data_IF_273962514967
#
_entry.id   IF_273962514967
#
_cell.length_a   1.000
_cell.length_b   1.000
_cell.length_c   1.000
_cell.angle_alpha   90.00
_cell.angle_beta   90.00
_cell.angle_gamma   90.00
#
_symmetry.space_group_name_H-M   'P 1'
#
loop_
_entity.id
_entity.type
_entity.pdbx_description
1 polymer ?
#
# COMPACT_ATOMS: atom_id res chain seq x y z
N UNK A 1 10.27 13.56 14.85
CA UNK A 1 9.85 12.97 14.58
C UNK A 1 10.42 12.94 13.11
N UNK A 2 10.95 11.92 12.12
CA UNK A 2 11.07 12.08 10.53
C UNK A 2 9.72 11.92 9.97
N UNK A 3 9.80 12.50 9.27
CA UNK A 3 8.54 12.92 8.08
C UNK A 3 8.52 11.01 6.97
N UNK A 4 8.15 10.57 7.32
CA UNK A 4 7.56 9.46 6.69
C UNK A 4 7.80 9.81 5.19
N UNK A 5 7.99 8.88 4.46
CA UNK A 5 8.49 8.73 3.04
C UNK A 5 7.65 7.56 2.60
N UNK A 6 6.42 7.43 1.51
CA UNK A 6 6.03 6.47 1.65
C UNK A 6 5.39 6.49 -0.10
N UNK A 7 5.73 5.18 -0.92
CA UNK A 7 4.92 4.89 -2.12
C UNK A 7 4.16 4.04 -1.93
N UNK A 8 2.98 4.81 -2.11
CA UNK A 8 1.55 3.59 -2.04
C UNK A 8 1.28 3.63 -3.71
N UNK A 9 0.70 2.40 -3.83
CA UNK A 9 0.55 2.13 -5.22
C UNK A 9 -1.17 1.10 -5.17
N UNK A 10 -1.41 1.10 -6.04
CA UNK A 10 -2.86 0.43 -6.31
C UNK A 10 -2.44 -0.67 -6.78
N UNK A 11 -1.64 -0.95 -7.59
CA UNK A 11 -0.89 -1.92 -8.36
C UNK A 11 0.58 -1.92 -8.96
N UNK A 12 0.96 -3.38 -8.92
CA UNK A 12 2.12 -3.57 -9.20
C UNK A 12 2.41 -3.64 -11.35
N UNK A 13 1.23 -3.92 -11.69
CA UNK A 13 1.68 -4.18 -13.10
C UNK A 13 0.20 -3.55 -13.66
N UNK A 14 -0.32 -3.01 -15.05
CA UNK A 14 -1.21 -2.65 -16.08
C UNK A 14 -1.16 -3.72 -17.09
N UNK A 15 -1.96 -4.11 -17.79
CA UNK A 15 -2.50 -4.45 -18.98
C UNK A 15 -1.42 -3.82 -19.93
N UNK A 16 -0.92 -5.66 -20.13
CA UNK A 16 0.20 -5.38 -21.77
C UNK A 16 1.53 -4.19 -21.05
N UNK A 17 1.87 -3.77 -20.05
CA UNK A 17 3.03 -3.61 -19.38
C UNK A 17 3.82 -4.31 -18.06
N UNK A 18 5.09 -4.04 -18.17
CA UNK A 18 5.87 -5.03 -17.53
C UNK A 18 5.49 -4.46 -15.78
N UNK A 19 6.23 -5.28 -14.95
CA UNK A 19 6.31 -4.40 -13.28
C UNK A 19 6.57 -3.36 -13.08
N UNK A 20 5.84 -2.48 -12.41
CA UNK A 20 6.13 -1.20 -12.01
C UNK A 20 6.47 -0.10 -13.52
N UNK A 21 6.44 -0.53 -14.62
CA UNK A 21 6.45 0.24 -15.72
C UNK A 21 5.72 2.06 -16.23
N UNK A 22 4.37 1.66 -15.64
CA UNK A 22 3.68 2.76 -15.52
C UNK A 22 4.08 4.06 -14.69
N UNK A 23 5.14 3.19 -12.95
CA UNK A 23 5.50 4.33 -12.56
C UNK A 23 6.66 4.44 -12.17
N UNK A 24 7.51 4.29 -13.45
CA UNK A 24 8.93 3.48 -13.12
C UNK A 24 9.80 5.14 -12.56
N UNK A 25 9.11 6.19 -13.77
CA UNK A 25 10.10 7.30 -12.82
C UNK A 25 10.20 7.81 -11.61
N UNK A 26 8.80 7.48 -11.14
CA UNK A 26 7.93 8.07 -9.61
C UNK A 26 8.85 7.15 -9.21
N UNK A 27 8.80 6.07 -9.06
CA UNK A 27 9.26 4.27 -8.63
C UNK A 27 11.46 4.89 -8.29
N UNK A 28 11.94 5.19 -9.48
CA UNK A 28 13.36 5.94 -9.31
C UNK A 28 13.84 6.85 -8.72
N UNK A 29 12.66 7.83 -8.58
CA UNK A 29 13.34 8.95 -8.39
C UNK A 29 12.91 9.20 -6.97
N UNK A 30 12.04 8.03 -5.81
CA UNK A 30 11.91 8.11 -4.78
C UNK A 30 12.69 7.61 -3.72
N UNK A 31 12.82 6.32 -4.55
CA UNK A 31 13.86 5.54 -3.74
C UNK A 31 15.96 6.50 -4.00
N UNK A 32 15.89 6.60 -5.11
CA UNK A 32 16.81 7.60 -5.52
C UNK A 32 17.75 8.82 -4.54
N UNK A 33 16.04 9.82 -3.87
CA UNK A 33 16.49 10.88 -3.05
C UNK A 33 17.01 10.33 -1.62
N UNK A 34 16.55 9.02 -1.45
CA UNK A 34 17.36 8.45 -0.31
C UNK A 34 18.34 7.37 -0.52
N UNK A 35 19.20 7.67 -1.53
CA UNK A 35 19.95 6.65 -2.22
C UNK A 35 20.33 5.03 -1.50
N UNK A 36 19.04 4.55 -1.61
CA UNK A 36 18.49 3.31 -1.45
C UNK A 36 18.99 2.47 -2.13
N UNK A 37 19.84 1.82 -2.18
CA UNK A 37 20.47 0.81 -3.33
C UNK A 37 19.90 -0.59 -2.96
N UNK A 38 19.05 -0.96 -1.88
CA UNK A 38 18.94 -2.78 -1.43
C UNK A 38 17.89 -2.46 -1.24
N UNK A 39 16.68 -3.16 -1.18
CA UNK A 39 15.57 -3.21 -0.53
C UNK A 39 15.24 -4.30 0.01
N UNK A 40 14.62 -4.53 1.14
CA UNK A 40 14.24 -5.37 2.01
C UNK A 40 12.52 -6.00 1.29
N UNK A 41 12.46 -6.69 0.35
CA UNK A 41 11.06 -7.40 0.20
C UNK A 41 10.40 -8.21 0.86
N UNK A 42 8.62 -7.95 1.22
CA UNK A 42 8.36 -8.50 1.85
C UNK A 42 7.12 -9.47 1.21
N UNK A 43 7.15 -10.76 1.01
CA UNK A 43 6.50 -11.64 -0.12
C UNK A 43 5.84 -12.33 0.72
N UNK A 44 5.15 -11.88 1.93
CA UNK A 44 3.86 -12.81 2.78
C UNK A 44 2.61 -12.40 2.51
N UNK A 45 2.48 -12.04 1.01
CA UNK A 45 1.40 -12.17 0.68
C UNK A 45 0.72 -12.89 0.03
N UNK A 46 1.73 -13.87 -0.27
CA UNK A 46 1.98 -15.30 -1.07
C UNK A 46 1.96 -16.05 -0.20
N UNK A 47 2.10 -17.86 -0.70
CA UNK A 47 2.75 -18.84 0.02
C UNK A 47 4.22 -19.39 -0.81
N UNK A 48 4.19 -19.06 -1.80
CA UNK A 48 5.00 -19.43 -2.57
C UNK A 48 5.85 -17.96 -2.41
N UNK A 49 7.17 -17.67 -1.24
CA UNK A 49 7.37 -16.73 -0.97
C UNK A 49 9.20 -17.03 -2.69
N UNK A 50 9.82 -17.95 -2.89
CA UNK A 50 10.71 -18.01 -3.75
C UNK A 50 10.27 -17.61 -5.21
N UNK A 51 9.07 -18.18 -5.42
CA UNK A 51 8.57 -17.72 -6.63
C UNK A 51 8.52 -16.44 -6.82
N UNK A 52 7.81 -15.85 -5.70
CA UNK A 52 7.16 -13.83 -5.74
C UNK A 52 8.66 -13.25 -5.95
N UNK A 53 9.65 -13.78 -5.15
CA UNK A 53 11.06 -12.80 -5.40
C UNK A 53 11.28 -13.31 -6.65
N UNK A 54 11.86 -14.16 -7.45
CA UNK A 54 12.09 -14.46 -8.46
C UNK A 54 11.39 -13.65 -9.93
N UNK A 55 9.82 -13.82 -9.75
CA UNK A 55 8.80 -12.76 -10.25
C UNK A 55 9.24 -11.16 -10.18
N UNK A 56 9.56 -10.46 -9.34
CA UNK A 56 10.05 -9.51 -8.91
C UNK A 56 11.03 -8.78 -8.72
N UNK A 57 12.09 -9.68 -8.83
CA UNK A 57 13.73 -9.04 -8.30
C UNK A 57 14.03 -8.54 -10.01
N UNK A 58 13.40 -9.42 -11.19
CA UNK A 58 14.38 -8.78 -12.02
C UNK A 58 13.75 -7.16 -12.73
N UNK A 59 12.38 -6.90 -12.28
CA UNK A 59 11.72 -5.57 -12.28
C UNK A 59 12.38 -4.66 -11.24
N UNK A 60 12.81 -4.61 -10.22
CA UNK A 60 13.34 -3.67 -9.07
C UNK A 60 14.62 -3.77 -9.78
N UNK A 61 15.45 -4.84 -10.32
CA UNK A 61 16.90 -4.45 -11.10
C UNK A 61 16.66 -3.52 -12.19
N UNK A 62 15.64 -3.85 -12.55
CA UNK A 62 15.45 -2.26 -13.94
C UNK A 62 15.00 -1.39 -13.18
N UNK A 63 14.55 -1.33 -12.34
CA UNK A 63 14.36 0.10 -11.32
C UNK A 63 15.92 1.18 -10.71
N UNK A 64 17.10 -0.04 -11.06
CA UNK A 64 18.18 -0.10 -9.98
C UNK A 64 18.62 -0.21 -8.38
N UNK A 65 17.69 -1.52 -7.93
CA UNK A 65 17.66 -1.65 -6.98
C UNK A 65 18.09 -3.67 -6.99
N UNK A 66 18.72 -3.17 -5.93
CA UNK A 66 19.08 -4.91 -5.43
C UNK A 66 17.77 -5.52 -4.81
N UNK A 67 17.64 -6.34 -4.40
CA UNK A 67 16.19 -7.19 -3.51
C UNK A 67 16.91 -7.96 -2.94
N UNK A 68 16.65 -7.41 -1.15
CA UNK A 68 17.08 -8.78 -0.55
C UNK A 68 15.45 -9.20 0.26
N UNK A 69 15.50 -10.51 0.51
CA UNK A 69 13.79 -11.08 0.78
C UNK A 69 13.96 -11.30 2.30
N UNK A 70 12.86 -11.00 3.08
CA UNK A 70 12.90 -10.70 3.96
C UNK A 70 12.83 -12.46 5.20
N UNK A 71 12.32 -13.15 4.11
CA UNK A 71 12.04 -14.85 4.55
C UNK A 71 12.83 -15.30 4.41
N UNK A 72 13.99 -14.90 3.72
CA UNK A 72 15.10 -15.40 4.22
C UNK A 72 16.64 -15.28 5.23
N UNK A 73 16.03 -14.46 5.85
CA UNK A 73 16.81 -13.65 6.94
C UNK A 73 16.55 -14.48 7.81
N UNK A 74 17.72 -14.73 8.95
CA UNK A 74 17.51 -15.41 9.95
C UNK A 74 17.02 -14.87 11.17
N UNK A 75 16.88 -13.22 11.38
CA UNK A 75 16.29 -12.17 12.07
C UNK A 75 15.86 -11.11 11.19
N UNK A 76 14.44 -11.49 11.15
CA UNK A 76 13.84 -10.61 9.64
C UNK A 76 13.36 -9.09 10.92
N UNK A 77 13.33 -9.17 12.45
CA UNK A 77 13.76 -8.05 13.12
C UNK A 77 14.40 -7.37 13.05
N UNK A 78 15.55 -7.39 12.86
CA UNK A 78 17.28 -7.19 12.54
C UNK A 78 17.16 -6.26 11.65
N UNK A 79 16.65 -7.54 10.06
CA UNK A 79 16.50 -7.09 8.81
C UNK A 79 15.69 -6.03 8.63
N UNK A 80 14.93 -5.61 8.97
CA UNK A 80 13.76 -4.12 9.45
C UNK A 80 14.61 -3.53 9.58
N UNK A 81 15.41 -3.95 10.65
CA UNK A 81 15.91 -2.40 11.77
C UNK A 81 17.03 -2.19 10.84
N UNK A 82 17.91 -2.80 9.83
CA UNK A 82 18.92 -2.40 8.59
C UNK A 82 18.79 -2.13 7.73
N UNK A 83 17.36 -2.26 7.47
CA UNK A 83 17.25 -2.01 5.35
C UNK A 83 17.08 -0.63 5.32
N UNK A 84 17.74 -0.41 4.23
CA UNK A 84 17.65 0.86 3.08
C UNK A 84 16.26 1.73 3.00
N UNK A 85 15.42 0.63 2.77
CA UNK A 85 14.42 0.68 2.24
C UNK A 85 13.23 -0.78 2.46
N UNK A 86 12.04 -0.19 2.51
CA UNK A 86 10.92 -1.43 2.42
C UNK A 86 10.76 -1.24 2.03
N UNK A 87 10.26 -2.95 0.84
CA UNK A 87 8.82 -3.09 -0.19
C UNK A 87 8.11 -4.24 0.16
N UNK A 88 6.85 -3.95 0.45
CA UNK A 88 5.54 -4.70 0.72
C UNK A 88 4.57 -5.57 -0.93
N UNK A 89 5.13 -6.36 -0.83
CA UNK A 89 4.09 -6.88 -2.84
C UNK A 89 2.81 -7.08 -2.04
N UNK A 90 2.06 -7.44 -3.40
CA UNK A 90 0.90 -7.40 -3.39
C UNK A 90 0.35 -9.06 -3.19
N UNK A 91 -0.35 -9.60 -2.67
CA UNK A 91 -1.30 -10.78 -3.08
C UNK A 91 -2.37 -10.65 -2.34
N UNK A 92 -2.53 -11.45 -1.24
CA UNK A 92 -3.58 -11.61 -0.21
C UNK A 92 -3.62 -10.92 1.34
N UNK A 93 -4.16 -9.83 1.47
CA UNK A 93 -3.84 -9.13 2.71
C UNK A 93 -4.03 -9.88 3.79
N UNK A 94 -5.28 -10.77 4.14
CA UNK A 94 -5.52 -10.78 5.34
C UNK A 94 -3.96 -12.04 6.12
N UNK A 95 -3.47 -12.42 4.90
CA UNK A 95 -2.29 -13.59 4.93
C UNK A 95 -0.88 -12.61 5.42
N UNK A 96 -1.01 -11.95 4.56
CA UNK A 96 0.05 -10.81 4.75
C UNK A 96 -0.01 -10.10 5.66
N UNK A 97 -0.97 -9.46 6.83
CA UNK A 97 -0.90 -8.69 7.92
C UNK A 97 -0.64 -10.07 9.01
N UNK A 98 -1.67 -11.12 9.09
CA UNK A 98 -1.64 -12.20 9.72
C UNK A 98 0.43 -12.85 9.92
N UNK A 99 1.09 -13.02 8.98
CA UNK A 99 2.37 -13.06 8.87
C UNK A 99 3.12 -12.05 9.41
N UNK A 100 2.77 -11.05 9.13
CA UNK A 100 3.83 -9.62 9.62
C UNK A 100 3.15 -9.95 11.50
N UNK A 101 2.35 -9.98 11.82
CA UNK A 101 2.14 -10.15 13.60
C UNK A 101 2.86 -11.31 13.62
N UNK A 102 2.72 -12.70 13.41
CA UNK A 102 3.44 -14.14 13.96
C UNK A 102 4.92 -13.53 13.75
N UNK A 103 5.47 -12.77 12.30
CA UNK A 103 6.86 -12.57 12.43
C UNK A 103 6.97 -11.50 13.56
N UNK A 104 6.35 -10.31 14.35
CA UNK A 104 6.39 -9.44 15.32
C UNK A 104 6.89 -8.10 14.31
N UNK A 105 6.52 -8.23 13.24
CA UNK A 105 7.36 -7.03 12.49
C UNK A 105 6.47 -6.02 12.43
N UNK A 106 5.25 -5.66 12.50
CA UNK A 106 4.39 -4.48 12.59
C UNK A 106 5.50 -3.64 13.33
N UNK A 107 5.15 -3.74 14.48
CA UNK A 107 5.77 -2.68 14.98
C UNK A 107 7.52 -1.60 14.76
N UNK A 108 8.66 -3.18 14.60
CA UNK A 108 9.71 -2.33 14.14
C UNK A 108 9.73 -1.97 12.16
N UNK A 109 8.38 -2.33 11.69
CA UNK A 109 8.59 -1.42 10.39
C UNK A 109 7.97 0.02 10.53
N UNK A 110 6.69 -0.28 11.51
CA UNK A 110 6.51 1.30 12.08
C UNK A 110 7.41 2.47 12.33
N UNK A 111 7.85 1.76 13.46
CA UNK A 111 9.43 2.68 13.90
C UNK A 111 10.32 2.97 12.82
N UNK A 112 10.66 2.23 11.73
CA UNK A 112 11.94 2.30 10.93
C UNK A 112 11.11 3.75 10.09
N UNK A 113 9.60 3.10 9.61
CA UNK A 113 9.28 4.11 8.54
C UNK A 113 8.83 5.83 9.25
N UNK A 114 8.28 5.95 10.75
CA UNK A 114 7.65 6.88 10.98
C UNK A 114 8.76 7.76 11.69
N UNK A 115 9.80 6.53 12.69
CA UNK A 115 10.56 7.16 13.44
C UNK A 115 12.19 7.69 12.92
N UNK A 116 12.58 6.79 12.08
CA UNK A 116 13.84 6.65 11.30
C UNK A 116 13.64 7.19 10.01
N UNK A 117 12.41 7.49 9.33
CA UNK A 117 12.78 8.08 7.94
C UNK A 117 12.74 7.01 6.79
N UNK A 118 12.84 5.88 7.09
CA UNK A 118 13.07 4.63 6.11
C UNK A 118 12.05 4.41 4.89
N UNK A 119 12.60 4.99 3.55
CA UNK A 119 11.69 4.97 2.72
C UNK A 119 10.93 3.31 2.79
N UNK A 120 9.29 3.55 2.42
CA UNK A 120 8.23 2.50 2.52
C UNK A 120 7.72 2.45 1.18
N UNK A 121 7.43 1.42 0.37
CA UNK A 121 6.48 1.34 -0.70
C UNK A 121 5.59 0.00 -0.42
N UNK A 122 4.69 0.51 -0.50
CA UNK A 122 3.55 -0.55 -0.77
C UNK A 122 2.75 -0.93 -2.51
N UNK A 123 2.48 -2.48 -2.79
CA UNK A 123 1.72 -2.43 -3.67
C UNK A 123 0.43 -3.15 -3.32
N UNK A 124 -0.83 -2.84 -3.83
CA UNK A 124 -2.23 -3.83 -3.38
C UNK A 124 -2.57 -3.88 -1.87
N UNK A 125 -2.19 -5.24 -1.82
CA UNK A 125 -2.18 -5.49 -0.25
C UNK A 125 -1.05 -4.96 0.32
N UNK A 126 0.29 -4.50 0.28
CA UNK A 126 1.34 -3.85 0.50
C UNK A 126 0.60 -2.30 1.18
N UNK A 127 0.19 -2.10 -0.09
CA UNK A 127 -1.21 -0.80 0.17
C UNK A 127 -2.07 -0.99 1.46
N UNK A 128 -2.52 -1.91 1.47
CA UNK A 128 -3.83 -1.76 2.45
C UNK A 128 -2.83 -2.07 3.61
N UNK A 129 -1.82 -2.86 3.96
CA UNK A 129 -1.00 -2.72 5.61
C UNK A 129 -0.35 -1.74 5.90
N UNK A 130 -0.21 -0.66 4.92
CA UNK A 130 0.66 0.49 5.04
C UNK A 130 -0.86 1.24 5.68
N UNK A 131 -1.65 1.01 5.75
CA UNK A 131 -2.81 2.17 6.25
C UNK A 131 -3.36 1.59 7.67
N UNK A 132 -4.34 2.19 8.50
CA UNK A 132 -5.02 2.44 9.38
C UNK A 132 -5.33 1.08 10.02
N UNK A 133 -5.77 0.12 8.95
CA UNK A 133 -6.60 -0.98 8.48
C UNK A 133 -6.76 -1.86 7.41
N UNK A 134 -6.75 -2.91 7.51
CA UNK A 134 -6.86 -3.72 6.21
C UNK A 134 -8.54 -3.74 5.93
N UNK A 135 -9.45 -3.11 6.35
CA UNK A 135 -11.13 -3.36 5.97
C UNK A 135 -11.50 -2.73 4.81
N UNK A 136 -10.45 -1.97 4.53
CA UNK A 136 -10.98 -1.70 2.60
C UNK A 136 -9.96 -2.46 1.72
N UNK A 137 -9.75 -3.82 2.41
CA UNK A 137 -8.73 -5.25 1.06
C UNK A 137 -10.45 -5.06 0.38
N UNK A 138 -9.66 -6.00 -1.17
CA UNK A 138 -11.24 -6.62 -1.97
C UNK A 138 -10.66 -8.10 -1.71
N UNK A 139 -9.67 -8.64 -1.01
CA UNK A 139 -9.54 -9.48 -0.55
C UNK A 139 -10.08 -10.29 0.23
N UNK A 140 -10.71 -11.64 -0.32
CA UNK A 140 -11.05 -12.42 0.41
C UNK A 140 -10.38 -13.13 1.51
N UNK A 141 -11.26 -12.72 3.45
CA UNK A 141 -10.59 -13.42 4.25
C UNK A 141 -10.32 -14.88 4.25
N UNK A 142 -9.28 -15.29 3.98
CA UNK A 142 -8.48 -16.55 3.89
C UNK A 142 -8.20 -17.18 4.62
N UNK A 143 -7.55 -16.11 6.08
CA UNK A 143 -7.23 -16.65 7.03
C UNK A 143 -7.46 -15.51 8.06
N UNK A 144 -7.38 -15.80 9.72
CA UNK A 144 -7.84 -14.68 10.53
C UNK A 144 -6.02 -14.10 11.01
N UNK A 145 -5.87 -12.31 11.05
CA UNK A 145 -4.88 -11.89 11.38
C UNK A 145 -5.45 -12.15 13.22
N UNK A 146 -4.65 -11.21 14.08
CA UNK A 146 -5.05 -11.38 15.69
C UNK A 146 -5.69 -10.08 15.36
N UNK A 147 -5.55 -9.26 14.50
CA UNK A 147 -6.12 -7.93 14.57
C UNK A 147 -6.20 -7.24 13.28
N UNK A 148 -7.19 -6.67 12.55
CA UNK A 148 -7.40 -5.25 11.48
C UNK A 148 -6.74 -4.09 11.25
N UNK A 149 -5.93 -4.02 12.45
CA UNK A 149 -5.03 -2.94 12.66
C UNK A 149 -3.61 -3.46 12.03
N UNK A 150 -3.31 -2.66 11.11
CA UNK A 150 -2.07 -2.43 9.97
C UNK A 150 -1.02 -2.09 10.62
N UNK A 151 -0.06 -1.02 10.00
CA UNK A 151 1.18 -0.32 10.28
C UNK A 151 0.73 0.75 10.52
N UNK A 152 -0.67 1.25 10.06
CA UNK A 152 -0.99 2.57 10.50
C UNK A 152 0.42 4.02 10.19
N UNK A 153 0.45 3.68 8.68
CA UNK A 153 1.77 5.12 8.44
C UNK A 153 1.06 5.85 7.95
N UNK A 154 -0.13 5.62 7.44
CA UNK A 154 -1.31 7.12 7.08
C UNK A 154 -2.25 7.00 8.11
N UNK A 155 -3.07 8.08 8.55
CA UNK A 155 -4.08 7.90 9.28
C UNK A 155 -5.75 7.80 8.46
N UNK A 156 -5.62 7.60 7.35
CA UNK A 156 -6.51 6.93 6.75
C UNK A 156 -6.16 5.53 6.12
N UNK A 157 -8.05 5.21 5.08
CA UNK A 157 -7.32 3.66 4.57
C UNK A 157 -7.63 4.08 3.34
N UNK A 158 -7.05 2.63 2.01
CA UNK A 158 -6.90 2.89 0.53
C UNK A 158 -7.57 1.88 -0.14
N UNK A 159 -8.70 1.80 -0.34
CA UNK A 159 -8.86 0.65 -1.65
C UNK A 159 -8.56 0.74 -2.69
N UNK A 160 -7.19 -0.37 -2.83
CA UNK A 160 -6.53 -0.31 -4.12
C UNK A 160 -7.62 -1.36 -5.06
N UNK A 161 -7.43 -0.77 -6.15
CA UNK A 161 -8.07 -1.54 -7.41
C UNK A 161 -9.62 -0.98 -7.55
N UNK A 162 -9.47 -0.03 -7.18
CA UNK A 162 -11.16 0.51 -6.75
C UNK A 162 -11.53 0.36 -8.79
N UNK A 163 -12.94 -0.34 -8.82
CA UNK A 163 -13.55 -0.63 -9.99
C UNK A 163 -15.07 0.44 -10.05
N UNK A 164 -14.99 1.22 -10.72
CA UNK A 164 -16.03 1.97 -11.19
C UNK A 164 -17.70 0.78 -11.39
N UNK A 165 -18.30 1.45 -11.18
CA UNK A 165 -19.51 1.18 -11.41
C UNK A 165 -20.44 0.38 -12.72
N UNK A 166 -19.97 -0.27 -13.42
CA UNK A 166 -20.31 -0.41 -14.55
C UNK A 166 -21.84 -0.39 -14.76
N UNK A 167 -22.75 0.74 -15.48
CA UNK A 167 -24.04 1.13 -15.17
C UNK A 167 -24.45 0.16 -16.22
N UNK A 168 -23.97 -0.99 -17.15
CA UNK A 168 -24.22 -2.10 -17.70
C UNK A 168 -24.70 -3.17 -17.45
N UNK A 169 -24.14 -3.34 -15.77
CA UNK A 169 -24.02 -4.23 -14.96
C UNK A 169 -25.24 -5.05 -14.55
N UNK A 170 -25.63 -6.13 -14.84
CA UNK A 170 -26.71 -6.86 -14.28
C UNK A 170 -26.60 -7.43 -13.03
N UNK A 171 -25.36 -7.58 -12.59
CA UNK A 171 -24.77 -8.37 -11.41
C UNK A 171 -25.56 -7.28 -10.31
N UNK A 172 -25.87 -8.48 -9.36
CA UNK A 172 -26.99 -7.50 -8.30
C UNK A 172 -26.72 -7.62 -6.77
N UNK A 173 -24.82 -7.93 -6.96
CA UNK A 173 -24.32 -7.67 -5.37
C UNK A 173 -24.23 -6.34 -5.16
N UNK A 174 -23.68 -6.31 -4.03
CA UNK A 174 -22.93 -4.84 -4.04
C UNK A 174 -21.61 -4.25 -4.34
N UNK A 175 -21.75 -3.21 -5.49
CA UNK A 175 -21.04 -2.15 -5.96
C UNK A 175 -19.84 -1.97 -4.95
N UNK A 176 -18.55 -1.99 -5.76
CA UNK A 176 -17.30 -1.35 -4.57
C UNK A 176 -17.50 -0.01 -3.77
N UNK A 177 -18.60 1.23 -4.25
CA UNK A 177 -19.11 2.46 -3.40
C UNK A 177 -19.77 1.90 -2.52
N UNK A 178 -21.03 0.84 -2.46
CA UNK A 178 -21.97 0.63 -1.64
C UNK A 178 -21.08 0.17 -0.45
N UNK A 179 -20.16 -1.20 -1.03
CA UNK A 179 -19.05 -2.01 0.47
C UNK A 179 -18.20 -0.70 1.40
N UNK A 180 -17.85 0.41 0.18
CA UNK A 180 -17.39 1.58 1.03
C UNK A 180 -18.15 2.41 1.68
N UNK A 181 -19.23 2.68 1.26
CA UNK A 181 -20.29 3.44 2.39
C UNK A 181 -20.89 2.42 3.59
N UNK A 182 -21.00 1.31 2.89
CA UNK A 182 -21.18 0.56 4.20
C UNK A 182 -20.36 0.61 5.25
N UNK A 183 -18.79 0.65 5.21
CA UNK A 183 -17.72 0.33 6.10
C UNK A 183 -17.46 2.06 6.44
N UNK A 184 -18.09 2.75 5.88
CA UNK A 184 -18.45 4.40 6.44
C UNK A 184 -19.20 4.52 7.36
N UNK A 185 -20.13 3.51 7.78
CA UNK A 185 -20.76 3.68 8.95
C UNK A 185 -20.47 3.20 9.96
N UNK A 186 -19.65 2.41 10.11
CA UNK A 186 -19.20 1.97 11.53
C UNK A 186 -18.32 3.18 12.14
N UNK A 187 -19.01 3.04 13.88
CA UNK A 187 -18.02 4.42 14.35
C UNK A 187 -17.07 4.46 14.10
N UNK A 188 -15.92 3.57 14.67
CA UNK A 188 -14.31 4.14 14.05
C UNK A 188 -13.78 4.16 12.78
N UNK A 189 -14.42 3.79 11.73
CA UNK A 189 -14.30 4.01 10.36
C UNK A 189 -13.28 5.29 10.71
N UNK A 190 -12.02 4.58 9.46
CA UNK A 190 -11.14 5.80 8.80
C UNK A 190 -11.95 6.23 7.35
N UNK A 191 -11.78 7.46 6.77
CA UNK A 191 -12.30 7.58 5.84
C UNK A 191 -11.13 6.87 4.63
N UNK A 192 -11.72 6.84 3.55
CA UNK A 192 -11.08 6.12 2.26
C UNK A 192 -10.93 6.75 1.29
N UNK A 193 -9.35 6.66 0.94
CA UNK A 193 -9.14 6.93 -0.44
C UNK A 193 -9.10 5.59 -1.55
N UNK A 194 -10.12 5.51 -2.46
CA UNK A 194 -9.85 4.76 -3.49
C UNK A 194 -9.00 4.90 -4.71
N UNK A 195 -8.37 3.56 -4.98
CA UNK A 195 -7.05 4.27 -6.36
C UNK A 195 -7.71 2.83 -6.93
N UNK A 196 -7.90 3.84 -8.06
CA UNK A 196 -7.73 2.89 -9.78
C UNK A 196 -6.19 2.39 -9.75
N UNK A 197 -6.21 0.90 -10.92
CA UNK A 197 -4.91 1.02 -11.54
C UNK A 197 -4.36 1.85 -12.28
N UNK A 198 -3.45 2.17 -11.70
CA UNK A 198 -2.26 3.16 -12.13
C UNK A 198 -2.22 4.49 -12.03
N UNK A 199 -2.83 4.30 -10.38
CA UNK A 199 -2.70 5.39 -9.34
C UNK A 199 -1.92 5.23 -8.21
N UNK A 200 -1.17 6.52 -7.51
CA UNK A 200 -0.51 5.87 -6.52
C UNK A 200 -0.18 7.32 -5.70
N UNK A 201 0.35 7.47 -4.21
CA UNK A 201 0.51 8.55 -3.73
C UNK A 201 1.82 8.31 -3.67
N UNK A 202 2.38 9.28 -3.23
CA UNK A 202 4.05 9.97 -2.76
C UNK A 202 3.58 10.44 -1.54
N UNK A 203 3.71 9.86 -0.26
CA UNK A 203 3.80 10.67 0.82
C UNK A 203 5.33 11.39 1.33
N UNK A 204 5.87 12.54 1.41
CA UNK A 204 6.99 12.99 1.96
C UNK A 204 6.89 14.67 2.55
N UNK A 205 7.91 14.55 3.47
CA UNK A 205 8.08 15.92 4.00
C UNK A 205 6.86 16.59 4.11
N UNK A 206 5.66 15.50 4.84
CA UNK A 206 4.34 16.28 5.05
C UNK A 206 3.56 16.65 3.87
N UNK A 207 3.79 16.11 3.00
CA UNK A 207 2.70 16.24 1.66
C UNK A 207 2.17 14.70 1.39
N UNK A 208 1.01 14.94 1.11
CA UNK A 208 0.85 13.55 -0.13
C UNK A 208 0.10 14.06 -1.47
N UNK A 209 0.93 13.83 -2.60
CA UNK A 209 0.52 13.85 -3.85
C UNK A 209 0.15 12.58 -4.56
N UNK A 210 -1.34 12.67 -5.07
CA UNK A 210 -1.69 11.98 -5.61
C UNK A 210 -0.65 11.82 -7.35
N UNK A 211 -0.68 10.73 -8.11
CA UNK A 211 0.14 10.34 -9.42
C UNK A 211 -0.68 9.04 -9.90
N UNK A 212 -0.18 8.96 -11.62
CA UNK A 212 -0.45 8.17 -12.17
C UNK A 212 -1.32 8.42 -13.13
N UNK A 213 -1.78 7.67 -13.58
CA UNK A 213 -2.83 8.09 -15.22
C UNK A 213 -4.18 8.06 -14.62
N UNK A 214 -4.95 7.84 -13.54
CA UNK A 214 -6.53 7.66 -12.88
C UNK A 214 -6.54 8.57 -11.73
N UNK A 215 -7.73 9.12 -11.93
CA UNK A 215 -8.51 10.10 -10.42
C UNK A 215 -8.46 8.71 -9.16
N UNK A 216 -8.21 9.12 -8.25
CA UNK A 216 -8.86 8.78 -7.05
C UNK A 216 -9.95 9.23 -6.40
N UNK A 217 -10.78 8.59 -5.81
CA UNK A 217 -12.22 8.84 -5.42
C UNK A 217 -11.82 8.55 -3.74
N UNK A 218 -12.36 10.45 -3.67
CA UNK A 218 -12.16 10.05 -1.43
C UNK A 218 -13.77 9.90 -1.14
N UNK A 219 -13.87 8.63 -0.28
CA UNK A 219 -14.97 8.52 0.49
C UNK A 219 -15.11 8.77 2.57
N UNK A 220 -15.45 9.68 2.81
CA UNK A 220 -15.78 10.63 4.22
C UNK A 220 -17.09 10.18 4.43
N UNK A 221 -17.28 9.63 5.71
CA UNK A 221 -18.51 9.74 6.77
C UNK A 221 -19.29 10.83 6.53
N UNK A 222 -20.95 11.12 5.93
CA UNK A 222 -21.53 11.72 6.04
C UNK A 222 -21.53 12.93 4.62
N UNK A 223 -20.84 12.33 3.51
CA UNK A 223 -20.06 13.32 2.67
C UNK A 223 -20.29 12.58 1.60
N UNK A 224 -20.81 13.46 0.37
CA UNK A 224 -20.84 12.76 -1.15
C UNK A 224 -19.10 12.43 -1.37
N UNK A 225 -19.32 11.40 -2.07
CA UNK A 225 -17.11 10.84 -2.63
C UNK A 225 -16.92 12.04 -3.68
N UNK A 226 -15.94 12.42 -3.71
CA UNK A 226 -15.06 13.37 -4.21
C UNK A 226 -14.09 12.59 -5.08
N UNK A 227 -13.77 13.51 -6.39
CA UNK A 227 -12.92 12.63 -7.24
C UNK A 227 -11.91 13.81 -7.06
N UNK A 228 -10.66 13.22 -7.73
CA UNK A 228 -9.27 13.54 -7.20
C UNK A 228 -8.36 13.16 -8.56
N UNK A 229 -8.18 14.44 -9.42
CA UNK A 229 -7.21 14.32 -10.58
C UNK A 229 -5.93 13.84 -9.79
N UNK A 230 -5.19 13.05 -10.31
CA UNK A 230 -3.38 13.13 -10.62
C UNK A 230 -2.89 14.49 -10.32
N UNK A 231 -1.81 14.86 -9.67
CA UNK A 231 -0.63 16.00 -9.17
C UNK A 231 -1.57 16.49 -8.13
N UNK A 232 -2.76 16.18 -7.85
CA UNK A 232 -3.74 16.84 -6.96
C UNK A 232 -2.91 16.81 -5.04
N UNK A 233 -2.30 17.70 -4.50
CA UNK A 233 -2.14 17.79 -3.22
C UNK A 233 -3.34 17.34 -1.97
N UNK A 234 -3.22 16.38 -1.40
CA UNK A 234 -4.15 15.62 -0.77
C UNK A 234 -3.74 15.54 0.76
N UNK A 235 -3.16 16.25 0.77
CA UNK A 235 -2.26 16.56 2.52
C UNK A 235 -3.26 16.82 3.46
N UNK A 236 -4.11 17.04 3.41
CA UNK A 236 -5.96 17.60 3.96
C UNK A 236 -5.24 16.13 4.83
N UNK A 237 -5.44 14.91 3.53
CA UNK A 237 -5.59 13.72 4.98
C UNK A 237 -4.83 13.48 5.77
N UNK A 238 -3.78 13.70 5.81
CA UNK A 238 -2.95 13.78 7.30
C UNK A 238 -3.84 14.09 8.61
N UNK A 239 -4.68 15.14 8.30
CA UNK A 239 -5.19 15.96 9.10
C UNK A 239 -7.10 15.49 9.43
N UNK A 240 -7.32 14.73 8.57
CA UNK A 240 -8.89 14.24 8.68
C UNK A 240 -9.00 13.16 9.64
N UNK A 241 -10.11 14.09 10.88
CA UNK A 241 -11.11 13.55 11.49
C UNK A 241 -11.61 12.11 11.49
N UNK A 242 -11.90 11.48 12.21
CA UNK A 242 -12.72 10.66 12.09
C UNK A 242 -14.28 10.85 12.48
#
# INVERSE_FOLDING_TARGET
MASPRLLLVSNSKLHGEDFFEWCSETFKSFFKKSNVKKLLFFPYASRDYDGYVEKIEPALKKQGLEVESIHRKPDPVAAVRESQGIFIGGGNTFLLLKTLYEQKLVEPIRDCVLNKGIPFMGSSAGTNVATRSINTTNDMPICMPPSFEALKLVPFNINPHYIDTDPNSTHMGETREDRLLEFLREPDCAPVLALREGSGLVVEDGKITLFGRKNARFFKKGQDPIEYEPDTDLSFLLNVEC
#
